data_IF_859510194411
#
_entry.id   IF_859510194411
#
_cell.length_a   1.000
_cell.length_b   1.000
_cell.length_c   1.000
_cell.angle_alpha   90.00
_cell.angle_beta   90.00
_cell.angle_gamma   90.00
#
_symmetry.space_group_name_H-M   'P 1'
#
loop_
_entity.id
_entity.type
_entity.pdbx_description
1 polymer ?
#
# COMPACT_ATOMS: atom_id res chain seq x y z
N UNK A 1 -43.67 -10.79 -1.24
CA UNK A 1 -43.63 -10.47 -2.90
C UNK A 1 -44.09 -9.14 -2.33
N UNK A 2 -43.22 -7.76 -2.40
CA UNK A 2 -43.66 -6.21 -2.72
C UNK A 2 -43.02 -5.66 -3.41
N UNK A 3 -43.18 -4.76 -4.30
CA UNK A 3 -42.54 -4.60 -5.85
C UNK A 3 -41.99 -3.29 -5.93
N UNK A 4 -41.33 -3.12 -7.15
CA UNK A 4 -41.20 -2.02 -7.16
C UNK A 4 -40.60 -0.75 -6.69
N UNK A 5 -38.99 -0.28 -6.81
CA UNK A 5 -38.85 0.79 -6.89
C UNK A 5 -38.06 1.88 -8.38
N UNK A 6 -39.07 2.50 -8.80
CA UNK A 6 -38.73 2.66 -10.01
C UNK A 6 -38.20 3.95 -9.92
N UNK A 7 -37.36 3.84 -11.37
CA UNK A 7 -36.57 4.74 -11.76
C UNK A 7 -37.64 6.52 -11.86
N UNK A 8 -36.67 7.35 -11.55
CA UNK A 8 -36.48 8.92 -12.26
C UNK A 8 -36.27 9.87 -11.95
N UNK A 9 -35.57 10.94 -12.32
CA UNK A 9 -34.81 10.81 -13.35
C UNK A 9 -34.10 12.46 -13.04
N UNK A 10 -32.78 12.77 -13.91
CA UNK A 10 -32.42 13.89 -14.64
C UNK A 10 -31.59 15.02 -13.53
N UNK A 11 -30.06 15.41 -13.77
CA UNK A 11 -29.72 16.48 -14.63
C UNK A 11 -28.85 16.21 -15.17
N UNK A 12 -28.63 17.38 -16.75
CA UNK A 12 -28.17 17.19 -17.35
C UNK A 12 -27.31 18.25 -17.73
N UNK A 13 -25.82 19.09 -17.16
CA UNK A 13 -25.69 20.27 -17.35
C UNK A 13 -24.85 20.17 -18.83
N UNK A 14 -25.00 20.71 -19.53
CA UNK A 14 -24.24 21.38 -21.08
C UNK A 14 -24.07 22.18 -20.39
N UNK A 15 -23.21 22.80 -21.32
CA UNK A 15 -22.80 24.18 -21.67
C UNK A 15 -22.04 25.59 -21.00
N UNK A 16 -20.68 25.93 -21.41
CA UNK A 16 -20.90 27.43 -21.65
C UNK A 16 -19.06 27.34 -21.98
N UNK A 17 -18.71 27.19 -23.38
CA UNK A 17 -17.57 27.67 -24.33
C UNK A 17 -17.80 29.64 -23.62
N UNK A 18 -17.06 30.55 -24.42
CA UNK A 18 -16.64 31.86 -24.52
C UNK A 18 -15.98 32.38 -23.84
N UNK A 19 -14.47 32.53 -23.70
CA UNK A 19 -13.86 33.47 -24.69
C UNK A 19 -13.44 34.93 -24.14
N UNK A 20 -12.48 35.26 -23.34
CA UNK A 20 -12.11 36.31 -22.87
C UNK A 20 -10.38 36.43 -23.49
N UNK A 21 -10.43 36.77 -24.54
CA UNK A 21 -9.57 37.36 -25.20
C UNK A 21 -9.18 39.26 -24.32
N UNK A 22 -8.05 39.96 -24.38
CA UNK A 22 -7.43 41.11 -24.27
C UNK A 22 -6.46 41.59 -23.53
N UNK A 23 -5.30 41.89 -24.46
CA UNK A 23 -4.13 42.80 -23.87
C UNK A 23 -2.70 42.96 -23.29
N UNK A 24 -2.17 42.84 -23.42
CA UNK A 24 -0.43 43.45 -23.18
C UNK A 24 0.78 43.32 -23.73
N UNK A 25 0.73 44.07 -24.83
CA UNK A 25 2.34 44.54 -24.99
C UNK A 25 3.04 44.97 -24.34
N UNK A 26 4.26 45.15 -23.66
CA UNK A 26 5.69 45.64 -23.52
C UNK A 26 6.59 45.04 -22.70
N UNK A 27 7.41 44.22 -22.84
CA UNK A 27 8.33 43.64 -22.30
C UNK A 27 10.05 43.23 -23.06
N UNK A 28 10.95 44.38 -22.45
CA UNK A 28 12.09 44.21 -23.64
C UNK A 28 12.85 43.17 -23.42
N UNK A 29 13.79 42.86 -24.33
CA UNK A 29 15.22 42.43 -24.64
C UNK A 29 15.95 41.31 -23.49
N UNK A 30 16.33 40.43 -23.71
CA UNK A 30 16.97 39.26 -23.44
C UNK A 30 16.64 37.99 -23.61
N UNK A 31 17.58 37.34 -25.01
CA UNK A 31 17.41 36.52 -25.21
C UNK A 31 18.38 35.28 -24.67
N UNK A 32 17.88 34.87 -23.54
CA UNK A 32 17.74 33.86 -22.83
C UNK A 32 17.56 32.72 -23.70
N UNK A 33 18.17 31.83 -24.22
CA UNK A 33 17.22 30.83 -24.79
C UNK A 33 16.99 29.93 -24.02
N UNK A 34 15.39 29.22 -24.16
CA UNK A 34 14.88 28.62 -22.50
C UNK A 34 15.82 27.27 -22.78
N UNK A 35 16.28 27.17 -21.28
CA UNK A 35 16.67 25.74 -21.27
C UNK A 35 15.29 24.81 -21.15
N UNK A 36 15.55 23.75 -21.33
CA UNK A 36 14.78 22.62 -21.97
C UNK A 36 14.08 22.70 -20.39
N UNK A 37 13.40 21.91 -19.69
CA UNK A 37 13.30 21.66 -18.42
C UNK A 37 13.73 20.28 -18.34
N UNK A 38 14.19 20.08 -17.17
CA UNK A 38 14.88 18.63 -17.34
C UNK A 38 13.84 17.48 -17.43
N UNK A 39 14.42 16.57 -17.54
CA UNK A 39 13.78 14.92 -17.84
C UNK A 39 12.98 13.99 -16.56
N UNK A 40 11.47 14.21 -16.32
CA UNK A 40 11.62 14.06 -15.44
C UNK A 40 11.96 12.43 -14.65
N UNK A 41 12.41 12.64 -12.92
CA UNK A 41 12.94 11.77 -12.38
C UNK A 41 12.53 10.08 -13.04
N UNK A 42 13.67 9.13 -12.80
CA UNK A 42 12.87 7.70 -13.14
C UNK A 42 11.81 7.09 -12.53
N UNK A 43 10.82 6.04 -12.33
CA UNK A 43 10.07 6.06 -11.36
C UNK A 43 10.83 5.12 -10.43
N UNK A 44 9.77 6.02 -8.93
CA UNK A 44 10.62 5.02 -7.68
C UNK A 44 10.62 3.36 -8.20
N UNK A 45 11.76 2.46 -8.23
CA UNK A 45 11.76 1.39 -8.30
C UNK A 45 11.10 0.60 -6.87
N UNK A 46 10.20 -0.86 -6.60
CA UNK A 46 9.62 -1.32 -5.87
C UNK A 46 10.30 -2.29 -6.00
N UNK A 47 10.74 -2.99 -4.95
CA UNK A 47 11.43 -4.22 -4.62
C UNK A 47 10.46 -4.86 -3.64
N UNK A 48 10.06 -5.57 -3.64
CA UNK A 48 9.05 -6.31 -2.60
C UNK A 48 10.26 -7.47 -2.10
N UNK A 49 9.70 -7.82 -0.82
CA UNK A 49 10.24 -9.05 0.18
C UNK A 49 9.61 -10.00 -0.07
N UNK A 50 10.42 -11.24 -0.22
CA UNK A 50 9.80 -12.51 -0.28
C UNK A 50 10.30 -13.29 0.72
N UNK A 51 8.80 -13.64 1.45
CA UNK A 51 9.74 -14.25 3.13
C UNK A 51 9.20 -16.14 2.30
N UNK A 52 10.32 -16.53 3.27
CA UNK A 52 10.43 -17.90 2.66
C UNK A 52 9.94 -18.67 4.19
N UNK A 53 9.28 -19.81 4.19
CA UNK A 53 9.41 -20.91 4.93
C UNK A 53 10.28 -21.89 5.10
N UNK A 54 11.26 -22.18 5.78
CA UNK A 54 12.50 -23.18 5.64
C UNK A 54 11.73 -24.74 6.02
N UNK A 55 10.40 -24.81 6.36
CA UNK A 55 9.94 -26.23 6.56
C UNK A 55 9.48 -26.86 5.23
N UNK A 56 8.68 -26.00 4.43
CA UNK A 56 7.80 -26.35 3.64
C UNK A 56 8.45 -25.88 2.46
N UNK A 57 9.33 -24.92 2.32
CA UNK A 57 9.83 -24.16 1.25
C UNK A 57 9.13 -23.01 0.63
N UNK A 58 7.82 -23.21 1.11
CA UNK A 58 6.88 -21.85 0.33
C UNK A 58 7.11 -20.83 0.83
N UNK A 59 6.97 -19.66 -0.61
CA UNK A 59 7.59 -18.45 -0.25
C UNK A 59 6.65 -17.51 -0.90
N UNK A 60 6.39 -16.43 -0.21
CA UNK A 60 5.64 -15.44 -0.89
C UNK A 60 5.81 -13.99 -0.07
N UNK A 61 5.59 -12.95 -1.14
CA UNK A 61 5.46 -11.68 -1.19
C UNK A 61 4.25 -11.35 -0.21
N UNK A 62 3.17 -11.57 -0.01
CA UNK A 62 1.51 -11.74 0.54
C UNK A 62 1.77 -12.13 1.99
N UNK A 63 1.57 -11.09 3.14
CA UNK A 63 1.53 -11.35 4.49
C UNK A 63 0.35 -11.02 5.05
N UNK A 64 -0.56 -11.69 5.56
CA UNK A 64 -1.63 -11.19 5.84
C UNK A 64 -1.77 -10.93 7.52
N UNK A 65 -2.95 -10.11 8.19
CA UNK A 65 -2.64 -9.57 9.39
C UNK A 65 -4.16 -10.52 10.20
N UNK A 66 -4.55 -9.90 11.05
CA UNK A 66 -5.68 -10.55 11.79
C UNK A 66 -6.69 -10.65 10.92
N UNK A 67 -7.13 -10.02 10.12
CA UNK A 67 -8.46 -9.81 9.63
C UNK A 67 -8.17 -10.31 8.38
N UNK A 68 -7.19 -11.38 7.59
CA UNK A 68 -6.74 -11.49 6.37
C UNK A 68 -6.50 -10.77 5.17
N UNK A 69 -6.07 -9.39 5.37
CA UNK A 69 -5.93 -8.28 4.33
C UNK A 69 -4.60 -8.43 4.36
N UNK A 70 -4.35 -8.54 3.01
CA UNK A 70 -2.68 -8.04 2.52
C UNK A 70 -2.41 -6.97 2.76
N UNK A 71 -0.87 -6.98 3.27
CA UNK A 71 -0.02 -5.87 3.20
C UNK A 71 1.52 -6.86 2.49
N UNK A 72 2.33 -6.09 2.07
CA UNK A 72 3.53 -6.30 1.60
C UNK A 72 4.58 -5.53 1.92
N UNK A 73 5.71 -5.69 1.81
CA UNK A 73 6.98 -4.89 2.12
C UNK A 73 7.77 -4.58 1.07
N UNK A 74 8.60 -3.28 0.64
CA UNK A 74 9.58 -2.95 -0.32
C UNK A 74 10.41 -2.60 0.87
N UNK A 75 11.30 -3.34 0.21
CA UNK A 75 13.00 -3.75 0.58
C UNK A 75 13.86 -2.26 0.34
N UNK A 76 13.31 -1.47 -0.77
CA UNK A 76 14.29 -0.63 -1.23
C UNK A 76 13.52 0.73 -0.49
N UNK A 77 12.57 0.68 -0.31
CA UNK A 77 12.04 2.30 0.30
C UNK A 77 11.46 1.52 1.76
N UNK A 78 12.06 0.84 2.21
CA UNK A 78 12.18 0.12 4.00
C UNK A 78 10.07 0.23 4.26
N UNK A 79 9.50 0.03 3.52
CA UNK A 79 8.25 0.73 3.72
C UNK A 79 6.83 -0.58 3.47
N UNK A 80 6.20 -0.18 4.57
CA UNK A 80 4.76 -1.82 4.51
C UNK A 80 4.02 -0.84 3.38
N UNK A 81 3.36 -2.25 2.82
CA UNK A 81 2.57 -1.18 1.40
C UNK A 81 1.56 -1.72 1.77
N UNK A 82 0.29 -1.15 2.28
CA UNK A 82 -1.02 -1.56 2.06
C UNK A 82 -1.86 -1.70 0.50
N UNK A 83 -1.89 -3.57 0.82
CA UNK A 83 -2.25 -3.81 -1.09
C UNK A 83 -3.60 -3.30 -1.36
N UNK A 84 -4.43 -2.85 -0.50
CA UNK A 84 -6.34 -2.82 -0.88
C UNK A 84 -6.03 -1.32 -1.68
N UNK A 85 -5.13 -0.34 -1.38
CA UNK A 85 -5.14 0.98 -2.48
C UNK A 85 -3.93 1.64 -2.44
N UNK A 86 -2.89 0.91 -2.52
CA UNK A 86 -0.98 0.42 -2.55
C UNK A 86 -0.52 1.83 -1.31
N UNK A 87 -1.36 1.95 -0.63
CA UNK A 87 -0.40 3.18 0.13
C UNK A 87 0.63 2.45 1.04
N UNK A 88 1.60 3.49 1.25
CA UNK A 88 2.92 2.89 1.50
C UNK A 88 3.48 3.64 2.82
N UNK A 89 3.71 3.05 3.55
CA UNK A 89 4.43 3.45 4.66
C UNK A 89 6.13 2.92 5.25
N UNK A 90 6.57 3.96 5.59
CA UNK A 90 7.71 4.11 5.73
C UNK A 90 8.42 2.96 7.74
N UNK A 91 9.47 2.77 7.45
CA UNK A 91 9.87 2.51 9.16
C UNK A 91 9.75 0.89 9.31
N UNK A 92 9.21 0.21 8.00
CA UNK A 92 9.75 -1.13 8.03
C UNK A 92 10.80 -1.69 7.29
N UNK A 93 11.90 -1.83 7.51
CA UNK A 93 13.08 -2.60 6.92
C UNK A 93 12.77 -3.94 7.03
N UNK A 94 13.17 -5.07 6.46
CA UNK A 94 12.92 -6.27 5.90
C UNK A 94 14.59 -6.96 6.19
N UNK A 95 14.37 -7.98 7.27
CA UNK A 95 16.03 -8.70 7.04
C UNK A 95 15.51 -9.91 7.54
N UNK A 96 15.42 -11.08 6.40
CA UNK A 96 15.04 -12.74 6.34
C UNK A 96 13.13 -12.35 6.44
N UNK A 97 12.82 -13.07 7.75
CA UNK A 97 11.39 -12.95 7.89
C UNK A 97 11.13 -11.87 9.27
N UNK A 98 12.57 -11.35 9.36
CA UNK A 98 12.10 -10.29 10.97
C UNK A 98 12.05 -8.73 10.01
N UNK A 99 10.89 -8.24 10.37
CA UNK A 99 10.22 -6.83 9.83
C UNK A 99 10.17 -5.97 11.24
N UNK A 100 10.75 -4.50 10.67
CA UNK A 100 11.12 -3.10 11.68
C UNK A 100 13.19 -3.63 12.19
N UNK A 101 13.44 -2.59 12.38
CA UNK A 101 14.84 -2.82 13.11
C UNK A 101 14.86 -3.27 13.85
N UNK A 102 14.01 -2.77 14.92
CA UNK A 102 14.15 -3.97 16.43
C UNK A 102 13.90 -5.24 16.04
N UNK A 103 13.33 -5.66 15.00
CA UNK A 103 12.58 -7.21 14.97
C UNK A 103 11.76 -7.35 16.08
N UNK A 104 10.62 -6.63 16.04
CA UNK A 104 9.91 -6.63 16.94
C UNK A 104 8.31 -7.54 16.71
N UNK A 105 8.62 -7.33 15.00
CA UNK A 105 7.77 -7.82 14.35
C UNK A 105 8.41 -8.54 13.61
N UNK A 106 7.58 -10.39 12.76
CA UNK A 106 8.28 -11.72 11.55
C UNK A 106 7.27 -11.78 11.32
N UNK A 107 7.28 -12.16 10.37
CA UNK A 107 6.35 -12.81 9.33
C UNK A 107 6.43 -14.93 9.55
N UNK A 108 5.39 -15.13 9.97
CA UNK A 108 5.42 -16.42 10.61
C UNK A 108 4.25 -17.07 9.11
N UNK A 109 4.56 -18.53 9.31
CA UNK A 109 3.47 -19.50 8.64
C UNK A 109 3.11 -20.41 8.90
N UNK A 110 1.56 -20.46 8.17
CA UNK A 110 0.11 -21.30 9.07
C UNK A 110 -0.16 -22.35 7.25
N UNK A 111 -1.22 -22.71 8.00
CA UNK A 111 -2.01 -23.40 6.99
C UNK A 111 -3.72 -23.22 7.71
N UNK A 112 -3.91 -22.16 6.56
CA UNK A 112 -5.79 -22.13 6.90
C UNK A 112 -6.20 -22.70 5.52
N UNK A 113 -7.23 -23.29 5.66
CA UNK A 113 -8.24 -24.22 5.03
C UNK A 113 -7.50 -24.78 3.58
N UNK A 114 -6.40 -25.81 4.08
CA UNK A 114 -5.61 -26.07 3.24
C UNK A 114 -4.64 -25.78 2.82
N UNK A 115 -4.44 -24.07 2.61
CA UNK A 115 -3.84 -23.19 2.03
C UNK A 115 -2.38 -22.79 2.67
N UNK A 116 -0.83 -22.93 2.71
CA UNK A 116 0.14 -22.37 3.60
C UNK A 116 -0.25 -21.14 3.17
N UNK A 117 0.32 -20.17 3.90
CA UNK A 117 -0.19 -18.46 3.74
C UNK A 117 0.96 -18.29 5.27
N UNK A 118 1.21 -16.76 4.65
CA UNK A 118 1.96 -15.68 5.98
C UNK A 118 1.59 -15.16 6.25
N UNK A 119 1.42 -14.68 7.53
CA UNK A 119 1.24 -14.15 8.78
C UNK A 119 1.97 -12.98 9.38
N UNK A 120 1.50 -12.13 9.46
CA UNK A 120 2.22 -10.71 10.01
C UNK A 120 2.13 -10.46 11.61
N UNK A 121 3.02 -11.36 12.43
CA UNK A 121 3.12 -11.55 13.97
C UNK A 121 4.10 -10.77 14.64
N UNK A 122 3.99 -10.32 16.18
CA UNK A 122 4.83 -10.21 16.96
C UNK A 122 5.92 -11.09 16.81
N UNK A 123 7.10 -10.76 17.46
CA UNK A 123 7.92 -11.82 17.74
C UNK A 123 8.28 -12.35 19.35
N UNK A 124 8.10 -12.17 19.96
CA UNK A 124 7.87 -12.16 21.53
C UNK A 124 6.27 -12.90 21.67
N UNK A 125 5.11 -12.54 21.19
CA UNK A 125 3.86 -13.04 21.76
C UNK A 125 3.40 -14.14 21.07
N UNK A 126 3.71 -14.17 19.40
CA UNK A 126 3.81 -14.95 18.21
C UNK A 126 2.14 -14.97 17.83
N UNK A 127 1.48 -14.11 18.11
CA UNK A 127 0.19 -13.90 17.91
C UNK A 127 0.26 -13.13 16.26
N UNK A 128 -1.02 -12.83 15.79
CA UNK A 128 -1.21 -12.29 15.01
C UNK A 128 -1.39 -10.68 14.77
N UNK A 129 -1.11 -9.71 14.26
CA UNK A 129 -1.37 -8.83 15.04
C UNK A 129 -2.69 -7.58 13.77
N UNK A 130 -3.38 -6.66 13.89
CA UNK A 130 -4.32 -6.33 13.44
C UNK A 130 -3.51 -5.07 12.92
N UNK A 131 -3.46 -4.74 11.61
CA UNK A 131 -3.36 -3.44 11.11
C UNK A 131 -4.07 -2.81 10.64
N UNK A 132 -4.15 -1.66 11.03
CA UNK A 132 -5.50 -0.92 10.71
C UNK A 132 -4.46 0.61 9.98
N UNK A 133 -4.98 1.43 8.85
CA UNK A 133 -5.14 2.42 8.67
C UNK A 133 -5.60 3.99 9.15
N UNK A 134 -5.15 4.67 9.88
CA UNK A 134 -5.80 5.47 10.98
C UNK A 134 -5.32 6.96 11.19
N UNK A 135 -6.36 7.94 10.05
CA UNK A 135 -5.80 9.19 10.30
C UNK A 135 -4.41 9.45 8.91
N UNK A 136 -4.69 8.40 8.17
CA UNK A 136 -3.43 8.22 7.29
C UNK A 136 -2.26 7.87 7.79
N UNK A 137 -2.29 7.64 8.73
CA UNK A 137 -1.01 6.52 9.43
C UNK A 137 -1.53 5.08 9.54
N UNK A 138 -0.18 3.83 9.72
CA UNK A 138 -0.32 2.56 10.42
C UNK A 138 -0.30 2.39 11.71
N UNK A 139 -1.61 1.92 12.74
CA UNK A 139 -1.54 1.36 13.54
C UNK A 139 -1.53 0.03 13.96
N UNK A 140 -0.77 -0.88 13.93
CA UNK A 140 -0.29 -2.34 14.52
C UNK A 140 -0.72 -2.61 15.77
N UNK A 141 -1.47 -3.24 15.83
CA UNK A 141 -1.82 -3.59 17.36
C UNK A 141 -2.15 -5.43 17.79
N UNK A 142 -1.42 -5.51 18.72
CA UNK A 142 -1.05 -7.37 19.00
C UNK A 142 -2.40 -7.67 19.16
N UNK A 143 -2.86 -9.06 18.53
CA UNK A 143 -4.27 -10.22 19.04
C UNK A 143 -4.08 -10.96 19.60
N UNK A 144 -5.02 -11.61 20.25
CA UNK A 144 -5.21 -12.98 20.87
C UNK A 144 -5.33 -14.17 19.94
N UNK A 145 -4.63 -14.07 18.29
CA UNK A 145 -5.31 -14.25 17.20
C UNK A 145 -3.81 -15.62 17.35
N UNK A 146 -3.91 -16.93 17.10
CA UNK A 146 -2.80 -18.00 16.82
C UNK A 146 -2.11 -18.09 15.12
N UNK A 147 -1.43 -17.68 14.71
CA UNK A 147 -1.14 -18.90 13.40
C UNK A 147 -1.65 -20.17 13.23
N UNK A 148 -2.44 -20.18 12.02
CA UNK A 148 -3.32 -21.38 12.27
C UNK A 148 -2.83 -22.66 11.38
N UNK A 149 -2.79 -24.61 12.31
CA UNK A 149 -1.97 -24.67 11.79
C UNK A 149 -0.33 -24.78 11.84
N UNK A 150 0.10 -23.77 12.46
CA UNK A 150 1.56 -23.86 13.14
C UNK A 150 1.98 -25.02 14.40
#
# INVERSE_FOLDING_TARGET
MGADCQRTLLSLNRALLIVLLIGGLSGCGGSASPTAPPPPPPPAQVQLAVFRDSVSGFSTSDVRDSQDQIVRFDITGSALIWVIDGRRFSGFPVTGNLVRADGFFQVRFGTKDGERRAYFTETVATTICDIEIVGGSVSITSTSQTVPGN
#
